data_IF_118580627166
#
_entry.id   IF_118580627166
#
_cell.length_a   1.000
_cell.length_b   1.000
_cell.length_c   1.000
_cell.angle_alpha   90.00
_cell.angle_beta   90.00
_cell.angle_gamma   90.00
#
_symmetry.space_group_name_H-M   'P 1'
#
loop_
_entity.id
_entity.type
_entity.pdbx_description
1 polymer ?
#
# COMPACT_ATOMS: atom_id res chain seq x y z
N UNK A 1 -13.30 9.15 -20.82
CA UNK A 1 -14.12 8.88 -19.67
C UNK A 1 -13.53 8.78 -18.32
N UNK A 2 -14.30 9.54 -17.73
CA UNK A 2 -13.41 9.45 -16.52
C UNK A 2 -11.93 9.31 -15.74
N UNK A 3 -11.51 10.50 -15.29
CA UNK A 3 -11.62 11.97 -14.68
C UNK A 3 -11.22 10.91 -13.34
N UNK A 4 -10.79 10.52 -12.58
CA UNK A 4 -10.71 10.09 -11.11
C UNK A 4 -9.40 11.26 -10.33
N UNK A 5 -10.05 12.43 -9.87
CA UNK A 5 -9.63 13.28 -9.09
C UNK A 5 -9.49 12.05 -7.95
N UNK A 6 -7.86 12.02 -7.55
CA UNK A 6 -7.71 11.45 -5.85
C UNK A 6 -8.38 12.48 -5.13
N UNK A 7 -9.18 12.68 -4.58
CA UNK A 7 -10.18 13.57 -3.61
C UNK A 7 -9.03 13.92 -2.23
N UNK A 8 -8.61 15.04 -1.97
CA UNK A 8 -7.95 15.32 -1.64
C UNK A 8 -8.59 15.26 0.09
N UNK A 9 -9.08 14.15 0.37
CA UNK A 9 -9.36 14.13 1.75
C UNK A 9 -9.19 12.80 2.18
N UNK A 10 -9.05 11.47 1.72
CA UNK A 10 -8.29 10.22 1.95
C UNK A 10 -7.15 10.04 2.21
N UNK A 11 -6.48 11.10 2.41
CA UNK A 11 -4.66 10.90 2.40
C UNK A 11 -4.46 10.92 3.62
N UNK A 12 -5.75 11.52 4.66
CA UNK A 12 -5.04 11.23 6.10
C UNK A 12 -4.90 10.00 6.45
N UNK A 13 -5.10 8.52 5.85
CA UNK A 13 -5.12 7.26 6.57
C UNK A 13 -4.13 6.61 5.77
N UNK A 14 -3.19 5.86 6.34
CA UNK A 14 -2.09 4.75 5.55
C UNK A 14 -2.77 3.76 4.43
N UNK A 15 -4.04 3.58 4.73
CA UNK A 15 -4.96 1.99 4.03
C UNK A 15 -4.87 2.63 2.80
N UNK A 16 -5.20 4.21 2.65
CA UNK A 16 -5.92 4.86 1.65
C UNK A 16 -4.51 5.05 0.88
N UNK A 17 -3.70 5.28 1.28
CA UNK A 17 -2.35 5.29 0.01
C UNK A 17 -2.06 3.80 -0.15
N UNK A 18 -1.73 2.86 0.09
CA UNK A 18 -1.73 1.84 0.25
C UNK A 18 -2.42 1.55 -0.80
N UNK A 19 -3.78 1.05 -0.71
CA UNK A 19 -4.94 1.23 -2.11
C UNK A 19 -4.48 2.03 -3.16
N UNK A 20 -4.15 3.22 -3.51
CA UNK A 20 -4.22 3.58 -4.44
C UNK A 20 -3.07 3.28 -5.01
N UNK A 21 -1.54 3.33 -4.34
CA UNK A 21 -0.45 2.39 -5.37
C UNK A 21 -0.72 1.18 -5.62
N UNK A 22 -1.20 0.14 -4.75
CA UNK A 22 -1.86 -0.99 -5.50
C UNK A 22 -2.54 -0.89 -6.53
N UNK A 23 -3.63 -0.03 -6.69
CA UNK A 23 -4.35 0.04 -7.60
C UNK A 23 -3.69 0.65 -8.58
N UNK A 24 -2.53 1.42 -8.78
CA UNK A 24 -1.87 1.65 -9.70
C UNK A 24 -0.84 1.12 -10.21
N UNK A 25 -0.56 0.25 -9.40
CA UNK A 25 0.80 -0.96 -9.89
C UNK A 25 -0.25 -2.54 -10.66
N UNK A 26 -1.36 -2.74 -10.23
CA UNK A 26 -2.53 -3.74 -10.69
C UNK A 26 -3.16 -3.53 -11.40
N UNK A 27 -3.22 -2.26 -11.94
CA UNK A 27 -4.48 -1.30 -13.15
C UNK A 27 -5.57 -1.75 -12.00
N UNK A 28 -5.86 -1.91 -11.10
CA UNK A 28 -7.00 -2.28 -10.50
C UNK A 28 -7.63 -1.11 -9.58
N UNK A 29 -9.10 -0.90 -9.87
CA UNK A 29 -9.37 0.23 -9.92
C UNK A 29 -10.19 -0.01 -8.55
N UNK A 30 -11.36 -1.07 -8.12
CA UNK A 30 -11.94 -1.67 -6.91
C UNK A 30 -11.25 -2.23 -5.79
N UNK A 31 -10.22 -1.62 -5.16
CA UNK A 31 -9.64 -2.22 -4.24
C UNK A 31 -10.19 -1.72 -2.96
N UNK A 32 -9.73 -2.97 -1.95
CA UNK A 32 -10.12 -2.44 -0.56
C UNK A 32 -8.65 -2.21 0.35
N UNK A 33 -8.37 -1.54 1.20
CA UNK A 33 -7.26 -1.79 2.15
C UNK A 33 -7.38 -3.36 2.64
N UNK A 34 -8.84 -3.97 2.80
CA UNK A 34 -8.78 -5.39 3.63
C UNK A 34 -8.43 -6.38 2.56
N UNK A 35 -7.48 -5.95 1.01
CA UNK A 35 -7.42 -7.56 0.45
C UNK A 35 -6.16 -7.72 0.83
N UNK A 36 -5.89 -8.91 0.57
CA UNK A 36 -4.34 -9.10 0.20
C UNK A 36 -3.96 -9.15 -1.04
N UNK A 37 -2.38 -8.74 -1.23
CA UNK A 37 -1.74 -8.34 -2.18
C UNK A 37 -1.62 -9.64 -2.86
N UNK A 38 -1.45 -10.91 -2.72
CA UNK A 38 -1.14 -11.96 -3.39
C UNK A 38 -3.01 -12.30 -4.02
N UNK A 39 -4.05 -11.77 -3.46
CA UNK A 39 -5.15 -12.43 -3.74
C UNK A 39 -5.70 -11.52 -5.09
N UNK A 40 -5.30 -10.50 -4.91
CA UNK A 40 -4.70 -9.43 -6.14
C UNK A 40 -4.33 -9.57 -7.39
N UNK A 41 -3.57 -10.78 -7.34
CA UNK A 41 -2.28 -10.77 -8.18
C UNK A 41 -0.68 -10.50 -8.44
N UNK A 42 -1.14 -10.04 -6.79
CA UNK A 42 0.41 -9.10 -6.24
C UNK A 42 2.08 -10.40 -6.39
N UNK A 43 2.68 -10.49 -7.22
CA UNK A 43 4.03 -10.99 -6.72
C UNK A 43 5.17 -10.32 -6.60
N UNK A 44 6.29 -10.95 -6.34
CA UNK A 44 7.30 -10.42 -5.51
C UNK A 44 7.81 -8.88 -6.16
N UNK A 45 8.04 -8.95 -7.68
CA UNK A 45 8.21 -7.83 -8.54
C UNK A 45 7.68 -6.57 -8.18
N UNK A 46 6.08 -6.71 -7.94
CA UNK A 46 5.23 -5.70 -7.51
C UNK A 46 5.37 -5.25 -6.10
N UNK A 47 6.14 -6.08 -5.22
CA UNK A 47 5.97 -6.03 -3.53
C UNK A 47 7.33 -5.16 -3.84
N UNK A 48 8.40 -5.62 -4.37
CA UNK A 48 9.42 -4.69 -4.27
C UNK A 48 9.23 -3.46 -4.90
N UNK A 49 8.50 -3.34 -5.98
CA UNK A 49 8.59 -1.92 -6.67
C UNK A 49 7.42 -0.84 -5.51
N UNK A 50 6.37 -1.34 -5.04
CA UNK A 50 5.52 -1.11 -3.76
C UNK A 50 6.79 -0.79 -2.67
N UNK A 51 7.41 -1.52 -2.24
CA UNK A 51 8.44 -0.97 -0.99
C UNK A 51 9.43 -0.04 -1.26
N UNK A 52 9.70 0.29 -2.48
CA UNK A 52 10.51 1.03 -2.87
C UNK A 52 10.11 2.25 -3.15
N UNK A 53 8.67 2.45 -3.69
CA UNK A 53 7.69 3.50 -3.56
C UNK A 53 7.33 3.80 -2.03
N UNK A 54 6.89 2.91 -1.41
CA UNK A 54 6.42 2.82 -0.09
C UNK A 54 7.74 4.19 0.98
N UNK A 55 9.11 3.51 1.11
CA UNK A 55 9.92 3.61 1.80
C UNK A 55 10.74 5.01 0.76
N UNK A 56 10.52 5.49 -0.03
CA UNK A 56 10.71 6.83 -1.01
C UNK A 56 9.48 8.06 -0.08
N UNK A 57 8.24 7.83 -0.30
CA UNK A 57 7.17 9.02 -0.29
C UNK A 57 6.72 8.83 1.07
N UNK A 58 6.87 7.72 1.89
CA UNK A 58 6.97 7.84 3.71
C UNK A 58 7.89 7.75 4.39
N UNK A 59 9.44 7.06 3.35
CA UNK A 59 10.50 7.00 4.39
C UNK A 59 10.51 5.62 5.09
N UNK A 60 9.30 4.93 5.13
CA UNK A 60 8.94 3.43 6.10
C UNK A 60 9.68 2.43 4.98
N UNK A 61 9.84 1.44 5.39
CA UNK A 61 10.39 0.26 4.74
C UNK A 61 9.26 -1.01 5.23
N UNK A 62 8.77 -1.55 3.95
CA UNK A 62 7.28 -2.37 3.92
C UNK A 62 8.08 -3.83 3.76
N UNK A 63 7.72 -4.33 4.97
CA UNK A 63 8.24 -5.84 5.23
C UNK A 63 6.94 -6.94 3.98
N UNK A 64 8.15 -7.63 2.74
CA UNK A 64 7.04 -8.25 1.93
C UNK A 64 6.79 -9.47 2.52
N UNK A 65 7.33 -9.79 3.91
CA UNK A 65 6.72 -11.25 4.76
C UNK A 65 4.88 -10.67 4.81
N UNK A 66 5.65 -9.20 5.24
CA UNK A 66 4.12 -8.90 6.12
C UNK A 66 3.20 -8.15 5.41
N UNK A 67 3.64 -7.61 3.91
CA UNK A 67 2.70 -7.77 3.02
C UNK A 67 1.87 -9.06 2.30
N UNK A 68 2.48 -10.11 2.52
CA UNK A 68 1.97 -11.41 1.96
C UNK A 68 0.99 -12.34 2.88
N UNK A 69 1.61 -11.53 4.36
CA UNK A 69 0.99 -12.56 5.18
C UNK A 69 -0.78 -11.76 5.93
N UNK A 70 -0.40 -10.48 5.44
CA UNK A 70 -1.76 -9.53 5.93
C UNK A 70 -2.68 -8.82 4.83
N UNK A 71 -3.44 -8.04 5.20
CA UNK A 71 -4.24 -6.98 4.60
C UNK A 71 -3.63 -6.27 3.83
N UNK A 72 -3.06 -5.49 2.75
CA UNK A 72 -2.64 -4.63 2.05
C UNK A 72 -2.39 -3.01 3.70
N UNK A 73 -3.66 -2.72 3.89
CA UNK A 73 -3.92 -1.50 4.81
C UNK A 73 -3.02 -2.12 6.39
N UNK A 74 -3.37 -3.40 6.96
CA UNK A 74 -2.61 -3.73 7.93
C UNK A 74 -0.87 -3.77 7.58
N UNK A 75 -0.85 -4.33 6.67
CA UNK A 75 0.69 -4.13 6.29
C UNK A 75 1.55 -2.83 6.49
N UNK A 76 0.77 -1.35 5.97
CA UNK A 76 1.02 -0.34 5.57
C UNK A 76 0.93 0.49 6.83
N UNK A 77 0.03 0.36 8.11
CA UNK A 77 -0.45 0.26 8.96
C UNK A 77 0.66 -0.43 10.23
N UNK A 78 1.31 -1.25 10.12
CA UNK A 78 2.60 -2.33 11.13
C UNK A 78 3.52 -1.72 10.77
N UNK A 79 3.89 -1.08 8.84
CA UNK A 79 5.18 -0.52 8.72
C UNK A 79 5.45 1.18 8.94
N UNK A 80 4.37 1.97 8.93
CA UNK A 80 4.51 3.23 9.87
C UNK A 80 4.29 3.38 10.72
N UNK A 81 3.56 2.79 11.74
CA UNK A 81 3.78 2.12 13.03
C UNK A 81 5.44 2.05 13.27
N UNK A 82 5.91 1.10 12.94
CA UNK A 82 7.54 0.50 13.25
C UNK A 82 8.72 1.61 13.17
N UNK A 83 8.23 2.26 11.95
CA UNK A 83 8.77 3.65 11.78
C UNK A 83 8.76 4.87 12.71
N UNK A 84 7.49 4.71 13.47
CA UNK A 84 7.48 5.81 14.56
C UNK A 84 7.83 5.21 15.80
N UNK A 85 8.12 3.98 15.60
CA UNK A 85 8.64 3.44 17.67
C UNK A 85 10.15 3.18 17.50
N UNK A 86 10.35 2.95 16.31
CA UNK A 86 12.15 2.90 16.21
C UNK A 86 13.06 4.49 16.29
N UNK A 87 12.42 5.67 17.01
CA UNK A 87 12.98 7.20 16.82
C UNK A 87 12.75 7.07 18.22
#
# INVERSE_FOLDING_TARGET
MTGQQITEAQTAHPDNLAVAWVGELLEESDLSAQDNFLDLGGHSVLALELSERVKKDLGVDLDMQILFERSIGEALADAVTRARTAK
#
